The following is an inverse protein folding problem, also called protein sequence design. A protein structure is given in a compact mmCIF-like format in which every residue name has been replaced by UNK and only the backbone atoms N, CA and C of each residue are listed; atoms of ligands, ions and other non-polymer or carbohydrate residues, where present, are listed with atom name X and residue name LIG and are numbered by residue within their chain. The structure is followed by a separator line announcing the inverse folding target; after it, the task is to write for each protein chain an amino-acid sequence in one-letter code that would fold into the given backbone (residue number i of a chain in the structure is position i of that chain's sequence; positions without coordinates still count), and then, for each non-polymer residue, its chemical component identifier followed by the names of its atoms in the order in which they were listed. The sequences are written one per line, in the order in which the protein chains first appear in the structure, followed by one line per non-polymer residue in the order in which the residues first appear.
data_IF_508709328169
#
_entry.id   IF_508709328169
#
_cell.length_a   1.000
_cell.length_b   1.000
_cell.length_c   1.000
_cell.angle_alpha   90.00
_cell.angle_beta   90.00
_cell.angle_gamma   90.00
#
_symmetry.space_group_name_H-M   'P 1'
#
loop_
_entity.id
_entity.type
_entity.pdbx_description
1 polymer ?
#
# COMPACT_ATOMS: atom_id res chain seq x y z
N UNK A 1 -23.76 -19.29 -11.87
CA UNK A 1 -24.79 -19.05 -11.16
C UNK A 1 -24.77 -17.90 -10.68
N UNK A 2 -25.77 -17.12 -11.63
CA UNK A 2 -26.08 -15.52 -11.36
C UNK A 2 -26.69 -15.35 -9.80
N UNK A 3 -25.66 -14.39 -9.01
CA UNK A 3 -25.86 -14.41 -7.69
C UNK A 3 -26.66 -12.97 -7.52
N UNK A 4 -27.92 -13.46 -7.12
CA UNK A 4 -29.13 -12.69 -6.85
C UNK A 4 -28.78 -11.82 -5.45
N UNK A 5 -28.91 -10.41 -5.71
CA UNK A 5 -28.33 -9.71 -4.76
C UNK A 5 -29.38 -9.29 -3.52
N UNK A 6 -29.18 -9.83 -2.54
CA UNK A 6 -30.20 -9.57 -1.24
C UNK A 6 -30.21 -8.77 -0.75
N UNK A 7 -31.78 -8.06 -0.55
CA UNK A 7 -32.39 -6.90 -0.71
C UNK A 7 -31.94 -6.01 -2.04
N UNK A 8 -32.61 -6.36 -2.97
CA UNK A 8 -32.79 -5.63 -3.91
C UNK A 8 -33.04 -3.86 -3.93
N UNK A 9 -34.02 -3.47 -2.50
CA UNK A 9 -34.44 -2.89 -2.51
C UNK A 9 -33.63 -1.44 -1.75
N UNK A 10 -32.44 -1.96 -1.19
CA UNK A 10 -31.43 -1.42 -0.33
C UNK A 10 -30.09 -0.62 -1.33
N UNK A 11 -29.51 0.20 -0.85
CA UNK A 11 -28.35 0.52 -1.56
C UNK A 11 -27.10 -0.81 -0.95
N UNK A 12 -25.92 -0.17 -1.36
CA UNK A 12 -24.51 -1.08 -0.65
C UNK A 12 -24.66 -1.24 1.36
N UNK A 13 -24.72 -2.12 1.58
CA UNK A 13 -24.92 -2.43 2.79
C UNK A 13 -23.16 -2.30 3.67
N UNK A 14 -23.16 -1.35 4.42
CA UNK A 14 -21.34 -1.17 4.85
C UNK A 14 -21.63 -1.37 6.08
N UNK A 15 -21.05 -2.93 6.25
CA UNK A 15 -20.74 -3.12 7.78
C UNK A 15 -19.32 -3.06 8.13
N UNK A 16 -19.02 -2.37 9.35
CA UNK A 16 -17.32 -2.27 9.78
C UNK A 16 -17.30 -3.82 10.68
N UNK A 17 -16.47 -4.09 10.55
CA UNK A 17 -15.88 -5.25 11.85
C UNK A 17 -14.58 -4.94 11.87
N UNK A 18 -13.84 -5.46 13.42
CA UNK A 18 -12.72 -5.32 13.90
C UNK A 18 -12.22 -6.65 13.35
N UNK A 19 -12.17 -6.94 11.73
CA UNK A 19 -11.36 -8.36 11.77
C UNK A 19 -10.20 -8.22 10.63
N UNK A 20 -10.17 -6.85 10.73
CA UNK A 20 -8.30 -6.45 10.23
C UNK A 20 -7.59 -7.18 10.74
N UNK A 21 -6.21 -8.15 9.86
CA UNK A 21 -5.18 -8.06 10.61
C UNK A 21 -3.97 -7.44 9.94
N UNK A 22 -3.21 -7.54 11.01
CA UNK A 22 -1.59 -6.58 10.59
C UNK A 22 -0.43 -7.33 10.64
N UNK A 23 0.26 -7.91 10.33
CA UNK A 23 1.72 -8.19 10.52
C UNK A 23 2.76 -7.34 10.31
N UNK A 24 3.74 -7.24 11.30
CA UNK A 24 5.08 -6.76 11.17
C UNK A 24 6.16 -6.96 11.52
N UNK A 25 7.55 -7.02 10.57
CA UNK A 25 8.40 -7.38 11.13
C UNK A 25 9.48 -6.36 10.88
N UNK A 26 10.81 -6.30 11.22
CA UNK A 26 11.45 -5.32 10.81
C UNK A 26 13.02 -5.86 11.60
N UNK A 27 13.68 -5.16 10.61
CA UNK A 27 15.29 -4.77 11.31
C UNK A 27 15.37 -3.92 11.54
N UNK A 28 16.16 -3.09 12.34
CA UNK A 28 16.69 -1.82 12.58
C UNK A 28 18.42 -1.89 12.60
N UNK A 29 19.77 -1.28 11.94
CA UNK A 29 20.66 -0.52 12.23
C UNK A 29 21.01 0.30 12.42
N UNK A 30 21.43 0.63 14.01
CA UNK A 30 21.86 1.91 13.85
C UNK A 30 23.28 2.02 13.98
N UNK A 31 24.34 3.03 13.17
CA UNK A 31 25.81 3.47 13.78
C UNK A 31 25.86 4.40 14.35
N UNK A 32 26.80 5.57 15.14
CA UNK A 32 26.80 6.33 15.69
C UNK A 32 28.40 7.06 15.90
N UNK A 33 28.54 7.51 15.53
CA UNK A 33 29.79 8.37 16.01
C UNK A 33 29.88 9.64 16.67
N UNK A 34 29.58 10.11 18.00
CA UNK A 34 29.82 11.12 18.96
C UNK A 34 30.90 11.72 18.38
N UNK A 35 30.51 13.47 18.52
CA UNK A 35 31.70 14.48 18.31
C UNK A 35 32.42 14.05 18.65
N UNK A 36 33.86 14.03 18.12
CA UNK A 36 34.90 13.55 18.17
C UNK A 36 36.41 14.29 17.25
N UNK A 37 37.86 14.98 17.15
CA UNK A 37 38.34 15.02 16.16
C UNK A 37 37.43 15.80 15.09
N UNK A 38 36.09 16.94 15.04
CA UNK A 38 35.65 18.03 14.68
C UNK A 38 34.69 17.28 13.65
N UNK A 39 33.74 15.98 14.18
CA UNK A 39 32.74 15.53 13.33
C UNK A 39 32.03 14.41 13.95
N UNK A 40 30.64 14.58 14.07
CA UNK A 40 30.37 13.08 14.59
C UNK A 40 28.80 13.27 13.18
N UNK A 41 28.41 11.72 13.34
CA UNK A 41 27.42 11.41 12.42
C UNK A 41 26.61 10.32 12.73
N UNK A 42 25.48 9.98 12.47
CA UNK A 42 24.17 9.19 12.72
C UNK A 42 23.95 8.44 11.93
N UNK A 43 23.71 7.22 11.66
CA UNK A 43 22.81 6.62 10.11
C UNK A 43 21.82 5.45 11.10
N UNK A 44 21.10 5.47 10.80
CA UNK A 44 19.85 4.69 11.01
C UNK A 44 19.17 3.62 9.66
N UNK A 45 19.13 2.95 9.65
CA UNK A 45 18.71 1.87 8.33
C UNK A 45 17.55 1.13 9.02
N UNK A 46 16.31 1.29 8.44
CA UNK A 46 15.42 0.13 8.85
C UNK A 46 14.83 -0.48 7.52
N UNK A 47 15.09 -1.45 7.49
CA UNK A 47 14.37 -2.91 6.70
C UNK A 47 13.00 -3.42 7.14
N UNK A 48 11.90 -3.22 7.02
CA UNK A 48 10.35 -3.29 7.40
C UNK A 48 9.35 -4.17 6.41
N UNK A 49 9.03 -5.12 7.13
CA UNK A 49 7.87 -6.25 6.20
C UNK A 49 6.72 -5.67 6.98
N UNK A 50 5.53 -5.05 6.39
CA UNK A 50 4.03 -5.05 6.47
C UNK A 50 3.09 -5.56 6.02
N UNK A 51 2.54 -6.79 6.28
CA UNK A 51 1.44 -7.80 5.52
C UNK A 51 0.13 -7.27 6.19
N UNK A 52 -1.18 -7.20 5.35
CA UNK A 52 -2.45 -7.30 6.10
C UNK A 52 -3.48 -7.39 5.06
N UNK A 53 -4.66 -8.05 5.60
CA UNK A 53 -5.90 -7.97 4.97
C UNK A 53 -6.92 -6.74 4.64
N UNK A 54 -6.71 -6.10 5.91
CA UNK A 54 -6.84 -4.80 6.18
C UNK A 54 -7.85 -4.01 5.12
N UNK A 55 -8.67 -4.15 4.68
CA UNK A 55 -8.97 -2.97 3.91
C UNK A 55 -8.74 -1.26 3.96
N UNK A 56 -7.67 -0.86 3.93
CA UNK A 56 -7.27 0.02 3.93
C UNK A 56 -7.17 0.83 2.46
N UNK A 57 -7.71 1.87 1.96
CA UNK A 57 -7.83 2.70 0.71
C UNK A 57 -6.79 3.06 0.07
N UNK A 58 -6.42 2.06 -1.17
CA UNK A 58 -5.26 2.15 -1.78
C UNK A 58 -5.32 3.33 -2.76
N UNK A 59 -5.92 4.45 -1.93
CA UNK A 59 -5.47 5.91 -1.89
C UNK A 59 -4.75 7.15 -0.83
N UNK A 60 -4.39 7.50 -1.53
CA UNK A 60 -3.04 8.54 -1.32
C UNK A 60 -4.70 9.40 -0.24
N UNK A 61 -4.31 9.64 0.69
CA UNK A 61 -5.19 11.16 1.19
C UNK A 61 -6.86 10.89 1.65
N UNK A 62 -7.92 9.93 1.24
CA UNK A 62 -8.76 9.56 1.69
C UNK A 62 -9.07 8.32 2.46
N UNK A 63 -9.09 8.31 3.75
CA UNK A 63 -9.78 7.29 4.86
C UNK A 63 -10.69 6.99 4.91
N UNK A 64 -11.44 6.32 3.57
CA UNK A 64 -12.50 5.35 3.61
C UNK A 64 -12.24 4.71 3.42
N UNK A 65 -12.04 3.32 4.65
CA UNK A 65 -12.10 2.10 4.93
C UNK A 65 -12.37 1.28 3.64
N UNK A 66 -11.40 0.60 3.29
CA UNK A 66 -11.64 -0.08 1.86
C UNK A 66 -12.69 -1.59 2.65
N UNK A 67 -13.53 -1.81 1.64
CA UNK A 67 -14.27 -3.23 1.53
C UNK A 67 -13.28 -4.52 1.31
N UNK A 68 -13.75 -5.30 1.69
CA UNK A 68 -12.98 -6.84 1.82
C UNK A 68 -13.50 -6.45 -0.08
N UNK A 69 -12.62 -7.13 -0.96
CA UNK A 69 -12.38 -7.50 -2.60
C UNK A 69 -13.60 -8.47 -2.44
N UNK A 70 -13.72 -9.73 -1.94
CA UNK A 70 -14.21 -10.79 -1.84
C UNK A 70 -14.96 -11.19 -0.57
N UNK A 71 -16.50 -10.83 -0.40
CA UNK A 71 -17.05 -11.00 1.06
C UNK A 71 -16.90 -12.77 1.47
N UNK A 72 -17.16 -13.40 -0.05
CA UNK A 72 -16.71 -15.56 0.30
C UNK A 72 -15.47 -15.85 0.33
N UNK A 73 -14.32 -14.67 0.14
CA UNK A 73 -12.79 -15.28 0.17
C UNK A 73 -12.25 -13.86 0.46
N UNK A 74 -11.72 -13.62 2.00
CA UNK A 74 -11.58 -12.46 2.57
C UNK A 74 -9.78 -12.90 2.71
N UNK A 75 -9.94 -13.82 2.90
CA UNK A 75 -8.11 -13.89 2.50
C UNK A 75 -7.21 -13.51 1.53
N UNK A 76 -7.80 -13.54 0.68
CA UNK A 76 -7.75 -12.99 -0.75
C UNK A 76 -7.18 -11.52 -0.76
N UNK A 77 -7.43 -10.77 0.45
CA UNK A 77 -6.72 -9.38 0.51
C UNK A 77 -5.22 -9.14 1.23
N UNK A 78 -5.07 -10.50 1.89
CA UNK A 78 -3.84 -10.78 2.45
C UNK A 78 -2.59 -10.22 1.39
N UNK A 79 -1.84 -9.25 1.90
CA UNK A 79 -0.98 -8.78 0.44
C UNK A 79 -0.15 -7.11 1.81
N UNK A 80 0.89 -7.16 0.80
CA UNK A 80 1.53 -5.96 1.64
C UNK A 80 0.95 -4.65 1.89
N UNK A 81 0.86 -4.08 3.10
CA UNK A 81 0.46 -2.90 3.98
C UNK A 81 0.61 -1.85 3.07
N UNK A 82 -0.56 -0.84 2.55
CA UNK A 82 -0.17 0.44 2.19
C UNK A 82 0.40 1.53 2.41
N UNK A 83 0.59 1.36 3.83
CA UNK A 83 2.10 1.95 4.37
C UNK A 83 3.38 1.08 4.57
N UNK A 84 3.70 0.13 3.86
CA UNK A 84 4.99 -0.73 4.14
C UNK A 84 5.75 -0.13 3.20
N UNK A 85 6.70 0.45 3.70
CA UNK A 85 8.15 0.99 3.34
C UNK A 85 9.11 0.22 3.72
N UNK A 86 9.46 -0.43 2.53
CA UNK A 86 10.61 -2.01 2.62
C UNK A 86 12.35 -1.49 3.29
N UNK A 87 12.40 -0.24 2.66
CA UNK A 87 13.81 0.45 3.36
C UNK A 87 13.75 1.90 3.39
N UNK A 88 14.09 2.60 4.87
CA UNK A 88 14.17 3.37 5.28
C UNK A 88 15.52 4.25 5.60
N UNK A 89 16.20 5.23 4.97
CA UNK A 89 17.93 5.25 5.43
C UNK A 89 17.61 6.58 5.94
N UNK A 90 18.27 7.09 7.18
CA UNK A 90 18.01 8.12 7.39
C UNK A 90 19.83 8.43 8.26
N UNK A 91 20.21 9.77 7.38
CA UNK A 91 21.67 9.51 7.99
C UNK A 91 21.62 11.27 8.14
N UNK A 92 22.47 11.33 9.01
CA UNK A 92 22.58 13.03 10.06
C UNK A 92 24.49 13.10 9.95
N UNK A 93 24.67 14.45 9.86
CA UNK A 93 26.25 14.46 10.23
C UNK A 93 26.61 16.28 10.26
N UNK A 94 27.63 16.71 11.01
CA UNK A 94 27.91 17.47 11.41
C UNK A 94 29.52 17.84 11.52
N UNK A 95 30.36 18.78 10.80
CA UNK A 95 31.38 18.74 10.94
C UNK A 95 31.91 20.38 11.98
N UNK A 96 32.87 20.71 12.57
CA UNK A 96 33.27 21.93 12.95
C UNK A 96 34.54 22.33 12.18
N UNK A 97 34.10 23.23 11.15
CA UNK A 97 35.38 23.79 10.62
C UNK A 97 36.01 25.05 10.96
N UNK A 98 37.13 25.65 10.91
CA UNK A 98 37.75 26.82 11.26
C UNK A 98 36.86 27.89 11.92
N UNK A 99 37.41 28.70 12.39
CA UNK A 99 36.56 29.94 13.19
C UNK A 99 35.40 28.94 13.94
N UNK A 100 35.22 27.83 14.61
CA UNK A 100 33.94 27.49 15.41
C UNK A 100 32.81 27.41 14.30
N UNK A 101 33.02 27.36 13.22
CA UNK A 101 31.82 27.17 12.09
C UNK A 101 31.60 25.99 12.63
N UNK A 102 30.30 25.27 12.83
CA UNK A 102 29.68 24.19 12.87
C UNK A 102 28.34 23.77 11.04
N UNK A 103 28.71 22.95 10.31
CA UNK A 103 27.95 22.88 8.98
C UNK A 103 27.50 21.25 9.35
N UNK A 104 26.09 21.12 9.43
CA UNK A 104 25.49 20.14 9.24
C UNK A 104 24.50 19.90 8.54
N UNK A 105 24.07 18.53 8.12
CA UNK A 105 23.26 17.75 6.54
C UNK A 105 22.51 17.13 7.22
N UNK A 106 21.43 16.67 6.81
CA UNK A 106 20.32 15.78 7.35
C UNK A 106 20.00 15.05 5.83
N UNK A 107 19.89 13.92 5.23
CA UNK A 107 19.18 13.00 4.63
C UNK A 107 18.03 11.88 4.97
N UNK A 108 17.23 12.23 4.08
CA UNK A 108 15.39 11.51 4.27
C UNK A 108 15.73 10.43 3.10
N UNK A 109 16.05 9.18 3.23
CA UNK A 109 15.79 8.23 1.82
C UNK A 109 14.40 6.96 2.10
N UNK A 110 13.44 6.72 1.17
CA UNK A 110 12.42 5.78 1.55
C UNK A 110 12.28 5.46 0.37
N UNK A 111 11.92 3.91 0.27
CA UNK A 111 11.44 3.40 -1.11
C UNK A 111 9.75 3.39 -1.23
N UNK A 112 9.34 3.60 -2.10
CA UNK A 112 7.86 4.05 -2.38
C UNK A 112 7.21 2.54 -1.42
N UNK A 113 5.94 2.87 -1.54
CA UNK A 113 4.65 2.56 -0.74
C UNK A 113 4.31 1.09 -2.04
N UNK A 114 3.90 0.54 -1.57
CA UNK A 114 3.19 -0.57 -3.05
C UNK A 114 1.48 0.20 -2.89
N UNK A 115 1.15 -0.38 -4.31
CA UNK A 115 -0.05 0.12 -4.86
C UNK A 115 -0.83 -1.31 -5.70
N UNK A 116 -2.19 -1.26 -5.91
CA UNK A 116 -2.68 -2.69 -5.77
C UNK A 116 -3.56 -2.13 -7.79
N UNK A 117 -3.34 -2.79 -8.73
CA UNK A 117 -4.06 -3.08 -9.99
C UNK A 117 -5.50 -3.34 -10.08
N UNK A 118 -6.23 -2.12 -10.06
CA UNK A 118 -7.77 -2.87 -10.33
C UNK A 118 -8.54 -2.97 -11.81
N UNK A 119 -9.34 -4.00 -11.35
CA UNK A 119 -9.95 -4.29 -12.69
C UNK A 119 -10.97 -3.00 -13.50
N UNK A 120 -11.49 -1.98 -12.17
CA UNK A 120 -12.22 -1.11 -12.82
C UNK A 120 -13.92 -1.76 -13.30
N UNK A 121 -13.97 -2.83 -13.16
CA UNK A 121 -15.30 -3.35 -13.21
C UNK A 121 -15.12 -4.48 -12.33
N UNK A 122 -16.83 -4.84 -12.17
CA UNK A 122 -16.91 -6.09 -11.29
C UNK A 122 -16.99 -7.46 -12.09
N UNK A 123 -16.25 -8.08 -11.46
CA UNK A 123 -15.72 -9.28 -12.40
C UNK A 123 -16.49 -10.51 -11.80
N UNK A 124 -16.24 -10.61 -10.62
CA UNK A 124 -17.08 -11.61 -9.92
C UNK A 124 -18.42 -11.49 -9.62
N UNK A 125 -18.90 -10.52 -10.13
CA UNK A 125 -20.77 -10.32 -9.91
C UNK A 125 -20.95 -10.12 -8.23
N UNK A 126 -20.16 -10.00 -7.39
CA UNK A 126 -20.37 -9.66 -6.06
C UNK A 126 -21.38 -8.40 -5.23
N UNK A 127 -21.03 -7.12 -6.76
CA UNK A 127 -21.56 -6.18 -6.47
C UNK A 127 -20.83 -5.27 -5.46
N UNK A 128 -19.46 -5.75 -5.25
CA UNK A 128 -18.81 -5.28 -3.61
C UNK A 128 -17.90 -3.96 -4.54
N UNK A 129 -18.41 -2.57 -3.53
CA UNK A 129 -17.28 -1.34 -3.96
C UNK A 129 -16.92 -1.03 -3.04
N UNK A 130 -16.05 -0.18 -3.09
CA UNK A 130 -14.98 0.64 -2.36
C UNK A 130 -15.85 1.66 -1.57
N UNK A 131 -17.32 1.87 -1.22
CA UNK A 131 -18.01 2.33 -0.47
C UNK A 131 -17.89 4.15 -0.48
N UNK A 132 -17.95 4.46 -1.38
CA UNK A 132 -17.87 5.94 -1.62
C UNK A 132 -19.35 6.22 -1.35
N UNK A 133 -19.62 6.83 0.07
CA UNK A 133 -20.79 7.74 -0.26
C UNK A 133 -21.22 8.68 -1.10
N UNK A 134 -22.22 8.65 -1.59
CA UNK A 134 -22.44 9.45 -2.73
C UNK A 134 -22.02 11.37 -3.03
N UNK A 135 -21.14 11.40 -2.53
CA UNK A 135 -20.79 12.78 -2.90
C UNK A 135 -18.97 13.27 -2.73
N UNK A 136 -18.24 12.08 -2.50
CA UNK A 136 -16.74 12.34 -2.37
C UNK A 136 -16.42 11.15 -3.00
N UNK A 137 -15.47 11.09 -4.64
CA UNK A 137 -14.89 9.95 -5.17
C UNK A 137 -15.91 8.91 -5.79
N UNK A 138 -16.26 8.24 -7.21
CA UNK A 138 -16.84 7.58 -7.33
C UNK A 138 -16.57 5.97 -6.59
N UNK A 139 -17.75 5.57 -6.87
CA UNK A 139 -17.87 3.74 -6.45
C UNK A 139 -16.80 3.04 -7.42
N UNK A 140 -16.51 2.24 -7.06
CA UNK A 140 -15.69 1.61 -8.38
C UNK A 140 -15.39 0.07 -7.65
N UNK A 141 -15.65 -0.89 -8.53
CA UNK A 141 -15.75 -2.42 -8.21
C UNK A 141 -14.11 -2.33 -7.33
N UNK A 142 -14.29 -3.61 -5.99
CA UNK A 142 -12.67 -3.85 -5.46
C UNK A 142 -12.10 -4.62 -5.60
N UNK A 143 -12.79 -5.14 -7.18
CA UNK A 143 -11.85 -6.77 -7.54
C UNK A 143 -10.68 -6.10 -8.53
N UNK A 144 -9.48 -6.55 -8.10
CA UNK A 144 -8.19 -6.80 -8.66
C UNK A 144 -8.01 -7.09 -10.33
N UNK A 145 -6.84 -6.49 -11.08
CA UNK A 145 -6.76 -7.43 -12.29
C UNK A 145 -6.54 -8.64 -11.86
N UNK A 146 -7.08 -9.93 -12.77
CA UNK A 146 -6.90 -11.42 -13.06
C UNK A 146 -5.45 -11.63 -12.49
N UNK A 147 -5.11 -12.29 -11.70
CA UNK A 147 -4.00 -12.89 -11.56
C UNK A 147 -2.69 -11.44 -10.63
N UNK A 148 -3.12 -10.67 -10.29
CA UNK A 148 -2.48 -9.35 -9.16
C UNK A 148 -3.00 -10.12 -7.54
N UNK A 149 -2.40 -9.16 -6.82
CA UNK A 149 -2.90 -9.32 -5.61
C UNK A 149 -3.05 -7.83 -5.01
N UNK A 150 -3.23 -7.53 -3.66
CA UNK A 150 -3.69 -6.57 -2.94
C UNK A 150 -1.46 -6.08 -2.73
N UNK A 151 -1.66 -4.62 -3.26
CA UNK A 151 -0.43 -3.59 -3.23
C UNK A 151 1.04 -4.95 -3.85
N UNK A 152 0.10 -5.16 -4.96
CA UNK A 152 1.74 -6.41 -5.47
C UNK A 152 2.72 -5.11 -6.14
N UNK A 153 2.11 -3.83 -6.54
CA UNK A 153 3.00 -2.72 -7.47
C UNK A 153 3.99 -2.37 -6.78
N UNK A 154 5.89 -2.70 -6.62
CA UNK A 154 6.55 -1.51 -6.26
C UNK A 154 7.16 -2.74 -5.42
N UNK A 155 6.51 -4.36 -5.40
CA UNK A 155 6.90 -5.62 -4.52
C UNK A 155 7.23 -6.48 -6.10
N UNK A 156 6.33 -6.89 -6.77
CA UNK A 156 6.70 -7.73 -7.66
C UNK A 156 6.11 -6.74 -9.59
N UNK A 157 6.43 -6.04 -9.60
CA UNK A 157 5.92 -4.93 -10.59
C UNK A 157 5.79 -5.57 -12.18
N UNK A 158 6.88 -6.70 -12.39
CA UNK A 158 6.79 -7.15 -13.35
C UNK A 158 5.83 -8.17 -13.89
N UNK A 159 5.30 -8.99 -12.42
CA UNK A 159 4.23 -9.91 -12.95
C UNK A 159 3.32 -8.75 -12.67
N UNK A 160 3.35 -8.08 -11.60
CA UNK A 160 1.94 -6.67 -12.02
C UNK A 160 1.62 -6.58 -13.22
N UNK A 161 2.90 -5.97 -14.03
CA UNK A 161 2.71 -5.60 -15.47
C UNK A 161 2.09 -6.60 -16.38
N UNK A 162 2.57 -7.43 -16.29
CA UNK A 162 2.08 -8.66 -16.72
C UNK A 162 1.15 -8.96 -17.01
N UNK A 163 0.68 -9.45 -15.82
CA UNK A 163 -1.23 -9.53 -15.43
C UNK A 163 -1.88 -8.44 -16.03
N UNK A 164 -1.65 -7.28 -15.77
CA UNK A 164 -2.64 -6.07 -16.22
C UNK A 164 -2.22 -6.22 -17.90
N UNK A 165 -1.44 -6.35 -18.30
CA UNK A 165 -1.28 -6.46 -19.85
C UNK A 165 -2.16 -7.57 -20.33
N UNK A 166 -2.03 -8.34 -19.81
CA UNK A 166 -2.95 -9.96 -20.30
C UNK A 166 -4.25 -9.36 -20.23
N UNK A 167 -4.82 -9.04 -18.93
CA UNK A 167 -6.27 -8.24 -18.60
C UNK A 167 -6.67 -7.35 -19.98
N UNK A 168 -5.76 -6.65 -20.51
CA UNK A 168 -5.98 -5.32 -21.01
C UNK A 168 -6.06 -6.24 -22.47
N UNK A 169 -5.77 -7.04 -22.52
CA UNK A 169 -5.65 -7.92 -24.13
C UNK A 169 -6.61 -8.68 -24.15
N UNK A 170 -7.57 -9.05 -23.59
CA UNK A 170 -9.31 -9.83 -23.18
C UNK A 170 -9.95 -8.40 -23.43
N UNK A 171 -9.95 -7.12 -22.98
CA UNK A 171 -10.82 -6.17 -23.57
C UNK A 171 -10.47 -5.74 -24.56
N UNK A 172 -9.21 -6.48 -25.46
CA UNK A 172 -8.81 -6.02 -26.69
C UNK A 172 -8.09 -4.15 -26.20
N UNK A 173 -7.56 -3.93 -25.55
CA UNK A 173 -7.00 -3.29 -25.11
C UNK A 173 -5.78 -3.02 -25.35
N UNK A 174 -4.71 -2.13 -26.03
CA UNK A 174 -3.50 -1.93 -26.29
C UNK A 174 -2.10 -2.23 -24.70
N UNK A 175 -1.47 -2.51 -24.97
CA UNK A 175 -0.43 -2.52 -23.66
C UNK A 175 -0.18 -1.20 -22.93
#
# INVERSE_FOLDING_TARGET
MTLVRPLPEWGQIIQRQPIGLFTYKALLVRLEKRLSHRYQYQLSYTLAKQDSNAATADTVGIGLGGSITDLYNPGWDIGPANNDRRHAVVLSGAAQLPADIIVGAIWNFRTTTPFSARAGVDINGDGQNTGGGGGLGGNYPTDYVPGTTKNMGNRDTAAMLAAVNAYRATLRLAP
#
